data_IF_723769601989
#
_entry.id   IF_723769601989
#
_cell.length_a   1.000
_cell.length_b   1.000
_cell.length_c   1.000
_cell.angle_alpha   90.00
_cell.angle_beta   90.00
_cell.angle_gamma   90.00
#
_symmetry.space_group_name_H-M   'P 1'
#
loop_
_entity.id
_entity.type
_entity.pdbx_description
1 polymer ?
#
# COMPACT_ATOMS: atom_id res chain seq x y z
N UNK A 1 6.96 -15.91 -8.50
CA UNK A 1 5.33 -16.16 -8.16
C UNK A 1 5.16 -15.20 -7.39
N UNK A 2 4.92 -15.52 -5.59
CA UNK A 2 4.46 -14.96 -4.66
C UNK A 2 4.86 -13.53 -4.43
N UNK A 3 5.55 -12.81 -5.33
CA UNK A 3 5.60 -11.19 -5.21
C UNK A 3 4.68 -10.23 -5.98
N UNK A 4 4.38 -11.33 -7.30
CA UNK A 4 3.52 -10.86 -8.09
C UNK A 4 1.99 -10.86 -7.20
N UNK A 5 2.09 -12.04 -6.71
CA UNK A 5 0.61 -12.33 -6.25
C UNK A 5 0.42 -11.25 -5.15
N UNK A 6 1.26 -11.05 -4.15
CA UNK A 6 1.09 -9.95 -3.16
C UNK A 6 1.38 -8.73 -4.17
N UNK A 7 1.25 -8.23 -5.13
CA UNK A 7 1.12 -7.06 -5.91
C UNK A 7 0.10 -6.95 -6.19
N UNK A 8 -0.53 -7.80 -7.02
CA UNK A 8 -1.80 -7.78 -7.37
C UNK A 8 -3.05 -7.83 -6.07
N UNK A 9 -2.88 -8.35 -4.77
CA UNK A 9 -3.47 -8.21 -3.37
C UNK A 9 -2.90 -6.94 -3.44
N UNK A 10 -2.07 -6.33 -3.11
CA UNK A 10 -2.00 -4.80 -2.57
C UNK A 10 -2.68 -4.03 -3.79
N UNK A 11 -3.23 -4.13 -5.08
CA UNK A 11 -3.79 -3.25 -6.07
C UNK A 11 -5.46 -3.28 -5.54
N UNK A 12 -5.42 -4.66 -5.14
CA UNK A 12 -7.10 -5.12 -5.17
C UNK A 12 -7.66 -4.45 -3.87
N UNK A 13 -7.18 -4.27 -2.63
CA UNK A 13 -7.27 -3.70 -1.41
C UNK A 13 -7.17 -2.68 -1.19
N UNK A 14 -6.14 -2.17 -1.97
CA UNK A 14 -5.97 -0.39 -1.91
C UNK A 14 -6.96 0.47 -2.90
N UNK A 15 -7.29 -0.17 -3.92
CA UNK A 15 -8.55 -0.15 -4.65
C UNK A 15 -9.44 0.20 -4.30
N UNK A 16 -9.71 -0.80 -3.41
CA UNK A 16 -11.24 -0.41 -2.72
C UNK A 16 -11.13 -0.01 -0.91
N UNK A 17 -10.06 0.95 -1.27
CA UNK A 17 -10.24 1.90 0.06
C UNK A 17 -10.43 1.37 1.26
N UNK A 18 -10.05 -0.19 1.60
CA UNK A 18 -10.50 -0.74 2.90
C UNK A 18 -9.55 -0.42 3.79
N UNK A 19 -8.71 0.78 3.76
CA UNK A 19 -7.85 1.23 4.77
C UNK A 19 -6.73 0.46 4.34
N UNK A 20 -5.24 1.24 3.72
CA UNK A 20 -4.04 0.76 3.83
C UNK A 20 -3.41 0.81 4.94
N UNK A 21 -3.23 -0.48 5.12
CA UNK A 21 -2.57 -1.24 6.25
C UNK A 21 -1.20 -0.15 6.81
N UNK A 22 -0.47 -0.57 8.12
CA UNK A 22 0.69 0.53 8.74
C UNK A 22 1.69 1.01 7.51
N UNK A 23 2.43 -0.22 7.24
CA UNK A 23 3.68 -0.44 6.05
C UNK A 23 3.02 0.70 4.72
N UNK A 24 1.65 0.12 4.18
CA UNK A 24 1.20 0.31 3.07
C UNK A 24 0.70 2.03 3.21
N UNK A 25 0.59 2.30 4.59
CA UNK A 25 0.10 3.81 4.73
C UNK A 25 1.23 4.99 5.02
N UNK A 26 2.17 4.09 5.19
CA UNK A 26 3.84 5.16 5.26
C UNK A 26 4.38 4.87 4.04
N UNK A 27 4.04 3.91 3.39
CA UNK A 27 4.17 4.09 2.06
C UNK A 27 3.48 5.30 0.99
N UNK A 28 1.89 5.33 1.08
CA UNK A 28 1.36 6.03 0.51
C UNK A 28 1.82 7.78 0.92
N UNK A 29 2.01 7.62 2.23
CA UNK A 29 2.10 9.12 2.86
C UNK A 29 3.67 9.56 2.51
N UNK A 30 4.54 8.70 2.57
CA UNK A 30 5.99 8.93 2.03
C UNK A 30 5.66 9.58 0.24
N UNK A 31 4.99 8.26 -0.50
CA UNK A 31 5.26 8.70 -1.78
C UNK A 31 4.66 10.01 -1.86
N UNK A 32 3.23 10.77 -1.43
CA UNK A 32 2.52 11.79 -1.77
C UNK A 32 3.60 12.70 -1.11
N UNK A 33 4.32 12.76 0.11
CA UNK A 33 5.30 13.69 0.80
C UNK A 33 6.39 13.90 -0.39
N UNK A 34 6.76 12.84 -1.20
CA UNK A 34 8.46 13.03 -1.38
C UNK A 34 8.36 13.15 -2.82
N UNK A 35 6.73 12.93 -4.31
CA UNK A 35 6.88 12.70 -4.95
C UNK A 35 7.54 11.70 -5.53
N UNK A 36 8.40 10.67 -4.67
CA UNK A 36 8.94 9.47 -5.57
C UNK A 36 8.38 8.43 -6.07
N UNK A 37 8.50 6.92 -6.84
CA UNK A 37 7.87 6.19 -7.40
C UNK A 37 8.02 5.48 -6.29
N UNK A 38 6.48 4.49 -6.15
CA UNK A 38 6.13 3.54 -5.36
C UNK A 38 7.59 2.73 -5.19
N UNK A 39 8.41 2.35 -6.00
CA UNK A 39 8.84 0.77 -6.03
C UNK A 39 10.61 1.00 -5.00
N UNK A 40 10.62 2.86 -5.25
CA UNK A 40 11.57 3.13 -4.20
C UNK A 40 11.35 3.35 -2.99
N UNK A 41 9.99 4.00 -2.65
CA UNK A 41 9.59 3.79 -1.35
C UNK A 41 9.62 2.51 -0.40
N UNK A 42 9.04 1.93 -1.18
CA UNK A 42 8.37 0.36 -0.90
C UNK A 42 10.11 -0.21 -0.65
N UNK A 43 10.55 -0.82 -1.39
CA UNK A 43 12.11 -1.00 -1.17
C UNK A 43 13.13 -0.64 -0.15
N UNK A 44 13.02 0.84 0.25
CA UNK A 44 13.39 1.33 1.33
C UNK A 44 13.53 0.74 2.72
N UNK A 45 11.52 0.84 2.84
CA UNK A 45 10.61 0.32 4.08
C UNK A 45 11.68 -0.76 4.12
N UNK A 46 11.35 -1.53 3.85
CA UNK A 46 11.54 -3.31 3.01
C UNK A 46 13.41 -3.07 3.63
N UNK A 47 14.21 -2.26 2.84
CA UNK A 47 15.49 -2.31 3.38
C UNK A 47 15.48 -2.35 5.40
N UNK A 48 15.05 -0.86 5.57
CA UNK A 48 15.28 -0.13 6.75
C UNK A 48 14.50 -1.57 7.57
N UNK A 49 13.66 -2.32 7.22
CA UNK A 49 13.01 -3.36 8.34
C UNK A 49 14.29 -4.22 8.35
N UNK A 50 14.51 -5.20 7.12
CA UNK A 50 15.72 -6.10 7.16
C UNK A 50 17.17 -5.45 7.71
N UNK A 51 17.15 -4.66 7.84
CA UNK A 51 18.71 -4.08 8.31
C UNK A 51 18.65 -3.72 10.05
N UNK A 52 17.67 -3.24 10.40
CA UNK A 52 17.36 -3.17 11.89
C UNK A 52 16.63 -5.18 11.67
N UNK A 53 16.25 -5.41 11.69
CA UNK A 53 16.44 -6.96 11.96
C UNK A 53 17.99 -7.41 11.84
N UNK A 54 18.74 -7.12 10.86
CA UNK A 54 20.20 -8.12 10.87
C UNK A 54 20.40 -7.48 12.35
N UNK A 55 20.98 -6.35 12.42
CA UNK A 55 20.89 -5.38 13.94
C UNK A 55 20.51 -6.46 15.18
N UNK A 56 19.21 -6.72 15.11
CA UNK A 56 18.83 -7.48 16.62
C UNK A 56 19.30 -9.13 16.42
N UNK A 57 20.07 -9.34 15.33
CA UNK A 57 20.28 -10.99 14.93
C UNK A 57 19.20 -11.80 14.28
N UNK A 58 18.72 -11.23 13.37
CA UNK A 58 17.57 -12.02 13.17
C UNK A 58 18.37 -13.22 11.70
N UNK A 59 18.15 -14.17 11.50
CA UNK A 59 18.36 -15.32 10.33
C UNK A 59 17.78 -14.59 9.24
N UNK A 60 18.76 -14.13 8.39
CA UNK A 60 18.32 -13.97 7.16
C UNK A 60 18.68 -14.73 5.96
N UNK A 61 18.03 -15.52 4.64
CA UNK A 61 18.22 -15.87 3.63
C UNK A 61 18.32 -15.38 2.64
N UNK A 62 18.66 -15.92 1.78
CA UNK A 62 18.62 -15.40 0.38
C UNK A 62 17.65 -14.74 -0.30
N UNK A 63 16.19 -15.73 0.02
CA UNK A 63 14.76 -14.88 -0.28
C UNK A 63 14.44 -13.77 -0.15
N UNK A 64 15.22 -13.23 1.16
CA UNK A 64 14.47 -12.13 2.04
C UNK A 64 15.00 -11.19 1.64
N UNK A 65 16.54 -11.02 1.16
CA UNK A 65 17.26 -10.01 -0.10
C UNK A 65 16.54 -10.09 -1.37
N UNK A 66 16.14 -11.20 -2.06
CA UNK A 66 15.37 -10.80 -3.65
C UNK A 66 14.16 -9.96 -2.56
N UNK A 67 13.30 -10.50 -2.08
CA UNK A 67 12.00 -9.93 -1.96
C UNK A 67 12.61 -8.40 -1.40
N UNK A 68 13.32 -7.90 -0.60
CA UNK A 68 13.33 -6.46 -0.14
C UNK A 68 13.58 -5.82 -1.35
N UNK A 69 14.41 -6.23 -2.43
CA UNK A 69 14.78 -5.40 -3.81
C UNK A 69 13.61 -5.83 -4.87
N UNK A 70 12.64 -6.61 -5.02
CA UNK A 70 12.00 -6.76 -5.99
C UNK A 70 10.63 -6.72 -5.89
N UNK A 71 10.02 -6.36 -4.27
CA UNK A 71 8.57 -6.36 -3.96
C UNK A 71 8.20 -4.75 -4.10
N UNK A 72 9.00 -3.71 -4.28
CA UNK A 72 8.81 -2.83 -4.60
C UNK A 72 8.72 -2.70 -6.17
N UNK A 73 9.48 -3.36 -7.44
CA UNK A 73 8.97 -3.54 -8.73
C UNK A 73 7.95 -3.95 -8.97
N UNK A 74 7.50 -5.16 -7.75
CA UNK A 74 6.65 -5.73 -8.44
C UNK A 74 5.27 -5.07 -8.13
N UNK A 75 4.94 -4.38 -6.89
CA UNK A 75 4.03 -3.33 -6.95
C UNK A 75 3.88 -2.76 -8.17
N UNK A 76 5.15 -1.82 -7.78
CA UNK A 76 4.61 -0.90 -8.50
C UNK A 76 4.63 -1.06 -10.57
N UNK A 77 4.96 -2.65 -10.77
CA UNK A 77 4.48 -2.79 -11.98
C UNK A 77 2.80 -3.40 -12.21
N UNK A 78 2.48 -3.52 -10.96
CA UNK A 78 1.12 -4.00 -11.31
C UNK A 78 0.63 -2.29 -11.01
N UNK A 79 0.32 -1.78 -10.80
CA UNK A 79 -0.19 -0.22 -9.96
C UNK A 79 0.06 0.31 -11.57
N UNK A 80 1.41 0.22 -12.36
CA UNK A 80 1.29 0.83 -13.86
C UNK A 80 -0.08 0.11 -14.74
N UNK A 81 -0.05 -1.21 -14.72
CA UNK A 81 -0.61 -2.11 -15.59
C UNK A 81 -2.30 -1.74 -15.28
N UNK A 82 -2.83 -1.32 -14.06
CA UNK A 82 -3.96 -0.84 -13.73
C UNK A 82 -4.42 0.59 -13.20
N UNK A 83 -3.24 1.28 -13.95
CA UNK A 83 -2.59 2.86 -13.83
C UNK A 83 -3.60 3.06 -12.49
N UNK A 84 -3.25 2.64 -11.19
CA UNK A 84 -3.78 2.99 -10.14
C UNK A 84 -2.36 4.06 -9.81
N UNK A 85 -3.27 5.61 -9.31
CA UNK A 85 -2.76 6.40 -8.79
C UNK A 85 -2.59 6.22 -7.43
N UNK A 86 -1.18 5.66 -6.60
CA UNK A 86 -1.21 5.32 -5.22
C UNK A 86 -1.65 6.72 -4.28
N UNK A 87 -1.02 8.17 -5.42
CA UNK A 87 -0.51 9.40 -4.76
C UNK A 87 -2.27 9.72 -4.36
N UNK A 88 -3.68 9.49 -4.97
CA UNK A 88 -4.50 9.76 -4.58
C UNK A 88 -5.61 8.51 -3.65
N UNK A 89 -4.87 7.75 -3.14
CA UNK A 89 -5.01 6.74 -2.41
C UNK A 89 -5.75 7.73 -1.22
N UNK A 90 -6.85 8.20 -0.91
CA UNK A 90 -7.49 7.85 0.70
C UNK A 90 -8.24 6.83 1.48
N UNK A 91 -7.58 6.41 2.79
CA UNK A 91 -7.98 5.47 3.51
C UNK A 91 -9.68 6.10 3.91
N UNK A 92 -10.73 6.02 3.80
CA UNK A 92 -12.05 5.75 4.32
C UNK A 92 -11.76 5.67 5.53
N UNK A 93 -11.93 6.23 6.71
CA UNK A 93 -12.69 6.29 7.98
C UNK A 93 -14.25 5.85 7.88
N UNK A 94 -14.58 5.32 9.28
CA UNK A 94 -16.01 4.71 9.60
C UNK A 94 -16.52 5.84 9.63
N UNK A 95 -16.63 6.71 9.53
CA UNK A 95 -16.83 8.34 9.78
C UNK A 95 -17.42 8.78 8.42
N UNK A 96 -16.66 8.75 7.39
CA UNK A 96 -16.46 8.82 5.59
C UNK A 96 -17.95 7.60 5.49
N UNK A 97 -17.94 6.56 6.00
CA UNK A 97 -19.08 5.22 5.48
C UNK A 97 -20.25 5.53 6.16
N UNK A 98 -20.25 6.52 7.85
CA UNK A 98 -21.27 6.82 8.57
C UNK A 98 -21.94 7.59 7.46
N UNK A 99 -21.38 9.02 7.48
CA UNK A 99 -21.65 10.31 6.46
C UNK A 99 -22.30 9.56 5.79
N UNK A 100 -21.58 8.43 4.47
CA UNK A 100 -22.48 8.38 3.27
C UNK A 100 -23.27 7.24 2.67
N UNK A 101 -23.80 6.75 4.51
CA UNK A 101 -25.00 6.17 4.38
C UNK A 101 -26.00 6.78 4.66
N UNK A 102 -25.99 8.66 5.94
CA UNK A 102 -26.63 8.41 6.52
C UNK A 102 -26.96 9.43 5.23
N UNK A 103 -26.78 10.11 4.49
CA UNK A 103 -27.01 10.47 2.83
C UNK A 103 -27.94 9.66 1.91
N UNK A 104 -27.11 8.42 1.83
CA UNK A 104 -27.88 7.34 1.11
C UNK A 104 -29.93 7.06 1.67
N UNK A 105 -29.46 7.16 3.21
CA UNK A 105 -30.66 6.60 3.48
C UNK A 105 -31.31 8.50 3.57
N UNK A 106 -30.97 9.47 4.32
CA UNK A 106 -32.23 10.71 4.53
C UNK A 106 -31.90 11.19 3.45
N UNK A 107 -31.52 11.58 2.64
CA UNK A 107 -31.61 12.14 0.57
C UNK A 107 -32.52 11.11 0.08
N UNK A 108 -32.41 10.10 0.14
CA UNK A 108 -33.58 9.23 -0.57
C UNK A 108 -34.93 9.67 0.09
N UNK A 109 -34.91 9.65 1.33
CA UNK A 109 -36.29 9.76 1.91
C UNK A 109 -36.95 11.39 1.59
N UNK A 110 -36.50 12.32 1.41
CA UNK A 110 -36.45 13.83 0.55
C UNK A 110 -36.75 13.76 -0.83
N UNK A 111 -36.91 12.95 -1.47
CA UNK A 111 -37.39 12.81 -3.29
C UNK A 111 -38.43 11.60 -3.33
#
# INVERSE_FOLDING_TARGET
VSMVVMGYGSYIYMSAQIGAGPRDGVMVALVKKTGKPVWLIRNLIEAFALTTGVIMGAPIGIGTVIYTIGIGYSIEGVFRLFKYNSSESKNRTILDDYYSLREMIFVKEKN
#
